data_IF_681372741254
#
_entry.id   IF_681372741254
#
_cell.length_a   1.000
_cell.length_b   1.000
_cell.length_c   1.000
_cell.angle_alpha   90.00
_cell.angle_beta   90.00
_cell.angle_gamma   90.00
#
_symmetry.space_group_name_H-M   'P 1'
#
loop_
_entity.id
_entity.type
_entity.pdbx_description
1 polymer ?
#
# COMPACT_ATOMS: atom_id res chain seq x y z
N UNK A 1 -38.96 2.60 -34.76
CA UNK A 1 -38.89 1.42 -33.68
C UNK A 1 -37.23 1.94 -33.80
N UNK A 2 -37.49 2.64 -32.36
CA UNK A 2 -35.52 2.96 -31.80
C UNK A 2 -35.60 2.04 -30.91
N UNK A 3 -33.89 1.61 -31.35
CA UNK A 3 -33.41 0.58 -30.52
C UNK A 3 -33.26 1.07 -29.31
N UNK A 4 -33.13 0.14 -28.05
CA UNK A 4 -33.54 -0.29 -26.99
C UNK A 4 -32.15 0.26 -26.18
N UNK A 5 -31.11 0.92 -25.77
CA UNK A 5 -29.81 0.97 -25.27
C UNK A 5 -29.73 0.33 -24.17
N UNK A 6 -28.56 -0.24 -24.52
CA UNK A 6 -28.34 -1.48 -23.22
C UNK A 6 -27.99 -0.89 -21.99
N UNK A 7 -28.97 -1.29 -21.18
CA UNK A 7 -28.95 -0.96 -19.93
C UNK A 7 -27.62 -1.33 -19.19
N UNK A 8 -27.32 -0.49 -18.84
CA UNK A 8 -25.78 -0.41 -17.71
C UNK A 8 -25.70 -1.17 -16.68
N UNK A 9 -25.78 -2.12 -16.03
CA UNK A 9 -25.50 -2.60 -15.11
C UNK A 9 -25.50 -2.15 -13.74
N UNK A 10 -26.56 -1.69 -12.78
CA UNK A 10 -26.52 -1.15 -11.75
C UNK A 10 -25.26 -1.39 -11.21
N UNK A 11 -24.16 -0.76 -10.24
CA UNK A 11 -23.22 -1.18 -9.44
C UNK A 11 -23.46 -1.68 -8.44
N UNK A 12 -23.05 -2.67 -8.41
CA UNK A 12 -23.32 -4.30 -7.38
C UNK A 12 -23.07 -3.14 -5.90
N UNK A 13 -24.07 -3.24 -4.99
CA UNK A 13 -23.90 -2.86 -3.42
C UNK A 13 -22.41 -2.66 -2.84
N UNK A 14 -21.41 -2.33 -3.21
CA UNK A 14 -20.28 -2.27 -2.66
C UNK A 14 -20.45 -2.08 -1.36
N UNK A 15 -19.88 -3.11 -0.36
CA UNK A 15 -19.45 -2.98 0.75
C UNK A 15 -18.55 -1.18 1.53
N UNK A 16 -19.08 -0.66 2.44
CA UNK A 16 -18.44 0.46 2.40
C UNK A 16 -17.79 0.08 3.55
N UNK A 17 -16.40 0.49 3.89
CA UNK A 17 -15.52 0.92 4.92
C UNK A 17 -14.89 2.39 5.19
N UNK A 18 -15.27 2.37 6.12
CA UNK A 18 -15.06 3.53 6.82
C UNK A 18 -13.57 3.43 7.99
N UNK A 19 -12.46 4.32 7.61
CA UNK A 19 -11.26 4.54 8.59
C UNK A 19 -10.65 5.95 8.42
N UNK A 20 -9.75 6.14 9.88
CA UNK A 20 -9.35 7.64 10.05
C UNK A 20 -8.27 7.76 9.13
N UNK A 21 -7.80 6.66 8.43
CA UNK A 21 -6.39 7.23 7.42
C UNK A 21 -6.63 5.77 6.42
N UNK A 22 -6.50 6.17 5.23
CA UNK A 22 -6.23 4.94 3.77
C UNK A 22 -4.71 5.43 3.73
N UNK A 23 -4.27 5.03 3.43
CA UNK A 23 -2.94 4.59 2.50
C UNK A 23 -2.82 3.70 1.46
N UNK A 24 -2.48 4.58 0.12
CA UNK A 24 -2.52 4.11 -1.28
C UNK A 24 -1.14 3.18 -1.64
N UNK A 25 -0.92 2.24 -1.58
CA UNK A 25 0.53 1.55 -1.77
C UNK A 25 1.15 1.07 -0.71
N UNK A 26 1.71 -0.11 -0.65
CA UNK A 26 2.11 -1.06 -0.02
C UNK A 26 3.62 -0.98 -0.85
N UNK A 27 4.66 -0.24 -1.04
CA UNK A 27 6.24 0.09 -1.04
C UNK A 27 6.02 0.24 -0.15
N UNK A 28 7.72 0.74 -0.30
CA UNK A 28 8.20 0.94 1.14
C UNK A 28 7.72 2.52 2.14
N UNK A 29 7.63 3.55 1.45
CA UNK A 29 6.41 4.62 1.96
C UNK A 29 5.27 4.03 2.63
N UNK A 30 4.28 3.37 2.45
CA UNK A 30 2.81 3.12 2.66
C UNK A 30 3.29 1.77 3.76
N UNK A 31 4.63 1.08 3.69
CA UNK A 31 4.59 0.02 4.72
C UNK A 31 5.23 1.05 6.20
N UNK A 32 6.06 1.77 6.02
CA UNK A 32 6.50 3.22 7.01
C UNK A 32 5.49 3.57 7.38
N UNK A 33 4.74 4.01 6.92
CA UNK A 33 3.35 5.09 7.32
C UNK A 33 2.10 4.26 8.18
N UNK A 34 2.00 2.73 7.80
CA UNK A 34 1.58 2.00 8.32
C UNK A 34 2.19 1.82 9.58
N UNK A 35 3.44 1.39 9.54
CA UNK A 35 4.06 1.27 10.67
C UNK A 35 3.97 2.27 11.93
N UNK A 36 4.38 3.81 11.44
CA UNK A 36 3.93 4.43 12.48
C UNK A 36 2.57 5.49 12.63
N UNK A 37 1.36 5.07 12.23
CA UNK A 37 0.19 4.58 12.48
C UNK A 37 0.05 3.83 13.57
N UNK A 38 0.29 2.58 13.64
CA UNK A 38 -0.22 1.69 14.44
C UNK A 38 0.87 1.88 15.61
N UNK A 39 1.84 2.39 15.59
CA UNK A 39 3.17 2.67 17.00
C UNK A 39 2.38 4.04 17.93
N UNK A 40 2.49 5.26 16.71
CA UNK A 40 2.73 6.52 17.14
C UNK A 40 1.23 7.14 17.22
N UNK A 41 0.18 6.42 16.55
CA UNK A 41 -1.31 6.99 16.90
C UNK A 41 -1.91 6.03 17.30
N UNK A 42 -1.84 5.32 18.55
CA UNK A 42 -3.04 4.02 19.06
C UNK A 42 -4.13 4.25 19.51
N UNK A 43 -4.77 3.67 18.86
CA UNK A 43 -6.54 3.93 18.48
C UNK A 43 -6.85 4.53 17.22
N UNK A 44 -5.75 5.20 16.01
CA UNK A 44 -6.69 5.27 14.69
C UNK A 44 -6.80 4.28 13.95
N UNK A 45 -7.75 4.03 13.36
CA UNK A 45 -8.21 3.02 12.33
C UNK A 45 -7.77 3.40 10.61
N UNK A 46 -7.09 2.51 10.75
CA UNK A 46 -6.21 2.74 9.27
C UNK A 46 -6.04 1.26 8.01
N UNK A 47 -6.26 1.67 6.99
CA UNK A 47 -6.01 0.78 5.98
C UNK A 47 -5.16 0.81 4.96
N UNK A 48 -4.67 -0.06 4.05
CA UNK A 48 -2.97 0.32 3.64
C UNK A 48 -3.88 -0.29 2.22
N UNK A 49 -4.06 0.46 0.65
CA UNK A 49 -4.49 -0.68 -0.36
C UNK A 49 -3.09 -0.62 -1.43
N UNK A 50 -3.25 -1.74 -1.77
CA UNK A 50 -2.11 -1.88 -2.67
C UNK A 50 -2.97 -2.52 -3.68
N UNK A 51 -2.55 -2.23 -5.28
CA UNK A 51 -3.02 -2.54 -6.43
C UNK A 51 -2.53 -3.93 -7.02
N UNK A 52 -1.48 -4.18 -6.23
CA UNK A 52 -1.15 -5.22 -7.26
C UNK A 52 -1.22 -6.62 -5.54
N UNK A 53 -0.84 -7.27 -6.27
CA UNK A 53 -1.30 -9.06 -4.95
C UNK A 53 0.30 -9.18 -3.97
N UNK A 54 1.09 -7.94 -4.32
CA UNK A 54 2.25 -8.54 -3.49
C UNK A 54 2.61 -7.18 -3.04
N UNK A 55 3.56 -7.01 -1.77
CA UNK A 55 4.08 -5.74 -0.99
C UNK A 55 5.12 -5.44 -1.77
N UNK A 56 5.66 -4.11 -1.23
CA UNK A 56 7.16 -4.19 -1.81
C UNK A 56 7.28 -2.50 -2.83
N UNK A 57 6.07 -2.29 -3.64
CA UNK A 57 6.66 -1.42 -4.34
C UNK A 57 7.80 -1.69 -5.55
N UNK A 58 8.71 -0.82 -5.75
CA UNK A 58 9.46 -0.56 -6.70
C UNK A 58 10.65 -2.10 -6.53
N UNK A 59 10.76 -2.34 -5.56
CA UNK A 59 11.71 -3.44 -5.23
C UNK A 59 10.77 -4.75 -5.51
N UNK A 60 9.37 -5.15 -5.92
CA UNK A 60 8.85 -6.65 -6.27
C UNK A 60 8.48 -6.19 -7.62
N UNK A 61 8.16 -4.69 -8.02
CA UNK A 61 7.49 -4.48 -9.05
C UNK A 61 9.12 -4.64 -10.52
N UNK A 62 9.76 -4.52 -9.96
CA UNK A 62 11.25 -4.53 -10.95
C UNK A 62 12.20 -5.90 -10.67
N UNK A 63 12.08 -6.64 -12.03
CA UNK A 63 13.15 -7.84 -11.52
C UNK A 63 14.12 -7.92 -12.63
N UNK A 64 14.66 -7.23 -12.95
CA UNK A 64 15.67 -7.40 -14.28
C UNK A 64 17.19 -7.60 -13.34
N UNK A 65 17.97 -8.26 -14.04
CA UNK A 65 19.31 -8.71 -13.43
C UNK A 65 20.37 -7.16 -12.88
N UNK A 66 20.82 -6.93 -11.39
CA UNK A 66 21.90 -6.23 -11.31
C UNK A 66 21.20 -5.11 -10.45
N UNK A 67 19.72 -5.19 -10.23
CA UNK A 67 18.46 -4.49 -9.53
C UNK A 67 19.03 -4.28 -8.04
N UNK A 68 19.88 -2.78 -7.96
CA UNK A 68 20.21 -2.62 -6.70
C UNK A 68 19.68 -0.80 -6.12
N UNK A 69 19.77 -0.54 -4.44
CA UNK A 69 19.66 0.61 -4.12
C UNK A 69 20.71 1.35 -5.17
N UNK A 70 20.65 2.92 -5.45
CA UNK A 70 21.53 3.84 -5.99
C UNK A 70 21.73 4.40 -4.95
N UNK A 71 21.36 4.37 -3.66
CA UNK A 71 21.74 5.11 -2.49
C UNK A 71 22.20 4.58 -1.30
N UNK A 72 22.30 4.72 -0.30
CA UNK A 72 23.11 4.46 1.02
C UNK A 72 21.87 3.61 1.96
N UNK A 73 21.86 2.36 2.88
CA UNK A 73 20.53 2.04 2.64
C UNK A 73 20.76 2.31 4.48
N UNK A 74 21.86 2.62 4.79
CA UNK A 74 22.19 2.97 6.60
C UNK A 74 20.76 4.41 6.09
N UNK A 75 20.86 4.68 5.31
CA UNK A 75 20.42 6.45 5.26
C UNK A 75 18.98 6.19 5.00
N UNK A 76 18.42 5.40 3.90
CA UNK A 76 17.64 4.59 2.88
C UNK A 76 16.50 4.05 3.73
N UNK A 77 16.88 3.04 5.00
CA UNK A 77 16.16 2.51 5.68
C UNK A 77 15.67 3.44 7.07
N UNK A 78 14.55 2.49 7.43
CA UNK A 78 13.88 3.28 8.38
C UNK A 78 14.64 3.40 9.97
N UNK A 79 14.32 4.60 10.81
CA UNK A 79 14.88 4.77 11.97
C UNK A 79 14.83 3.96 12.96
N UNK A 80 13.47 2.75 12.62
CA UNK A 80 13.00 1.86 13.23
C UNK A 80 13.50 0.79 13.46
N UNK A 81 13.97 0.63 12.30
CA UNK A 81 14.66 -0.82 11.41
C UNK A 81 15.75 -0.36 10.97
N UNK A 82 16.79 0.31 11.46
CA UNK A 82 18.43 0.30 11.11
C UNK A 82 18.55 -0.93 9.96
N UNK A 83 19.24 -0.13 8.40
CA UNK A 83 19.93 -1.60 8.11
C UNK A 83 20.94 -2.06 8.73
N UNK A 84 21.16 -3.43 8.60
CA UNK A 84 22.51 -3.93 9.57
C UNK A 84 23.31 -4.90 8.70
N UNK A 85 23.18 -4.78 7.64
CA UNK A 85 23.78 -5.78 6.54
C UNK A 85 25.48 -4.82 6.58
N UNK A 86 26.78 -5.35 5.94
CA UNK A 86 27.59 -4.85 5.71
C UNK A 86 27.49 -3.73 4.84
N UNK A 87 26.56 -4.22 3.44
CA UNK A 87 26.26 -3.99 1.75
C UNK A 87 25.99 -2.56 2.18
N UNK A 88 26.23 -1.13 1.59
CA UNK A 88 25.17 0.09 1.84
C UNK A 88 24.45 0.47 0.67
N UNK A 89 25.01 0.07 -0.38
CA UNK A 89 24.18 -0.60 -1.23
C UNK A 89 23.89 -1.90 -1.74
N UNK A 90 22.58 -1.97 -1.39
CA UNK A 90 21.84 -3.69 -1.68
C UNK A 90 21.19 -3.85 -2.67
N UNK A 91 20.75 -5.29 -3.23
CA UNK A 91 20.26 -5.89 -4.38
C UNK A 91 18.63 -5.77 -3.96
N UNK A 92 17.94 -5.78 -4.82
CA UNK A 92 16.65 -5.51 -4.67
C UNK A 92 16.06 -6.24 -4.15
N UNK A 93 16.81 -7.44 -3.97
CA UNK A 93 15.69 -8.92 -3.23
C UNK A 93 15.93 -8.80 -1.92
N UNK A 94 17.18 -8.00 -1.26
CA UNK A 94 17.49 -7.73 0.48
C UNK A 94 16.76 -6.49 0.43
N UNK A 95 16.27 -5.80 -0.18
CA UNK A 95 15.62 -4.70 0.37
C UNK A 95 13.79 -5.36 0.15
N UNK A 96 13.75 -5.90 -0.36
CA UNK A 96 12.34 -6.67 -0.79
C UNK A 96 12.14 -7.65 0.51
N UNK A 97 13.07 -8.30 1.01
CA UNK A 97 13.03 -8.91 2.13
C UNK A 97 13.17 -8.27 3.63
N UNK A 98 14.03 -7.14 3.26
CA UNK A 98 14.20 -6.18 4.70
C UNK A 98 12.51 -5.56 4.91
N UNK A 99 11.75 -5.39 3.53
CA UNK A 99 10.43 -4.97 3.92
C UNK A 99 9.08 -5.77 4.40
N UNK A 100 9.36 -7.27 4.11
CA UNK A 100 8.33 -8.32 5.02
C UNK A 100 8.72 -8.56 5.79
N UNK A 101 10.07 -8.34 6.31
CA UNK A 101 10.55 -8.26 8.16
C UNK A 101 9.37 -6.95 8.71
N UNK A 102 10.07 -5.88 8.31
CA UNK A 102 9.63 -4.81 9.02
C UNK A 102 7.59 -5.53 8.98
N UNK A 103 6.81 -6.16 7.87
CA UNK A 103 5.76 -6.32 7.71
C UNK A 103 5.31 -7.48 8.70
N UNK A 104 6.35 -8.53 9.11
CA UNK A 104 6.13 -9.48 10.01
C UNK A 104 6.36 -8.93 11.41
N UNK A 105 7.47 -8.55 11.65
CA UNK A 105 7.68 -7.89 12.93
C UNK A 105 6.50 -6.90 13.47
N UNK A 106 5.78 -6.11 12.75
CA UNK A 106 5.06 -5.49 13.55
C UNK A 106 3.77 -5.60 13.05
N UNK A 107 3.42 -6.80 12.71
CA UNK A 107 2.11 -7.43 12.65
C UNK A 107 1.40 -7.06 11.78
N UNK A 108 1.67 -5.74 10.63
CA UNK A 108 0.79 -5.85 9.79
C UNK A 108 0.32 -5.95 8.52
N UNK A 109 0.31 -7.10 8.22
CA UNK A 109 -0.50 -7.71 7.26
C UNK A 109 -1.55 -7.90 7.29
N UNK A 110 -2.39 -8.02 8.61
CA UNK A 110 -3.85 -7.62 9.35
C UNK A 110 -4.36 -5.67 8.09
N UNK A 111 -3.44 -4.98 8.15
CA UNK A 111 -3.54 -3.76 7.50
C UNK A 111 -3.77 -3.49 6.36
N UNK A 112 -3.24 -4.58 5.32
CA UNK A 112 -2.80 -4.66 4.38
C UNK A 112 -3.91 -5.16 3.38
N UNK A 113 -4.31 -4.23 2.70
CA UNK A 113 -5.15 -5.01 1.54
C UNK A 113 -4.74 -4.79 0.05
N UNK A 114 -4.13 -6.30 -0.33
CA UNK A 114 -3.74 -6.61 -2.06
C UNK A 114 -4.76 -6.62 -3.02
N UNK A 115 -4.33 -6.11 -3.80
CA UNK A 115 -5.56 -6.86 -5.24
C UNK A 115 -6.18 -5.60 -4.98
N UNK A 116 -6.32 -4.08 -4.21
CA UNK A 116 -7.55 -3.11 -3.95
C UNK A 116 -6.63 -2.13 -5.17
N UNK A 117 -7.28 -1.85 -6.20
CA UNK A 117 -6.97 -0.62 -6.63
C UNK A 117 -7.85 0.63 -6.58
N UNK A 118 -7.21 1.68 -6.33
CA UNK A 118 -7.36 3.20 -6.44
C UNK A 118 -7.94 3.13 -7.40
N UNK A 119 -8.92 3.98 -7.72
CA UNK A 119 -9.79 4.73 -9.09
C UNK A 119 -9.59 6.19 -9.40
N UNK A 120 -10.42 6.87 -7.94
CA UNK A 120 -10.46 7.79 -7.47
C UNK A 120 -10.42 8.62 -6.25
N UNK A 121 -10.47 9.57 -5.88
CA UNK A 121 -10.91 10.41 -4.73
C UNK A 121 -11.22 11.19 -4.61
N UNK A 122 -12.06 11.57 -3.92
CA UNK A 122 -13.18 12.86 -3.84
C UNK A 122 -13.30 13.14 -2.75
N UNK A 123 -12.67 14.24 -2.17
CA UNK A 123 -13.17 15.08 -1.42
C UNK A 123 -14.14 16.53 -0.90
N UNK A 124 -15.33 15.82 0.21
CA UNK A 124 -15.96 16.63 0.33
C UNK A 124 -15.78 17.38 1.56
N UNK A 125 -15.59 18.86 0.77
CA UNK A 125 -15.66 19.92 2.21
C UNK A 125 -16.77 20.15 3.20
N UNK A 126 -17.87 20.09 2.66
CA UNK A 126 -18.84 19.96 3.36
C UNK A 126 -19.19 18.90 5.30
N UNK A 127 -18.66 17.83 4.90
CA UNK A 127 -18.19 16.34 5.77
C UNK A 127 -17.07 16.77 6.10
N UNK A 128 -16.16 16.98 5.34
CA UNK A 128 -14.37 16.81 5.60
C UNK A 128 -14.15 15.92 5.42
N UNK A 129 -14.67 14.47 4.53
CA UNK A 129 -13.92 13.72 4.28
C UNK A 129 -14.06 13.00 2.31
N UNK A 130 -13.45 12.13 2.51
CA UNK A 130 -12.51 11.57 1.03
C UNK A 130 -13.73 10.23 1.10
N UNK A 131 -14.02 10.39 -0.17
CA UNK A 131 -14.71 9.04 -1.03
C UNK A 131 -13.83 8.60 -1.74
N UNK A 132 -13.19 7.71 -1.43
CA UNK A 132 -12.20 6.82 -2.13
C UNK A 132 -13.21 5.38 -3.03
N UNK A 133 -13.19 5.12 -4.40
CA UNK A 133 -13.62 4.27 -5.04
C UNK A 133 -12.56 3.28 -5.25
N UNK A 134 -12.61 1.57 -5.02
CA UNK A 134 -11.64 0.76 -5.26
C UNK A 134 -12.09 -0.11 -5.72
N UNK A 135 -11.32 -0.55 -6.90
CA UNK A 135 -11.41 -1.97 -7.56
C UNK A 135 -10.72 -3.10 -6.70
N UNK A 136 -11.36 -4.23 -7.12
CA UNK A 136 -10.71 -5.27 -5.98
C UNK A 136 -10.92 -6.31 -7.60
N UNK A 137 -9.50 -6.90 -7.44
CA UNK A 137 -9.02 -8.32 -8.07
C UNK A 137 -9.87 -9.16 -8.08
N UNK A 138 -10.32 -10.00 -9.18
CA UNK A 138 -11.22 -11.05 -9.42
C UNK A 138 -10.68 -11.84 -8.50
N UNK A 139 -10.67 -12.77 -7.62
CA UNK A 139 -10.15 -14.33 -7.01
C UNK A 139 -10.41 -15.40 -7.87
#
# INVERSE_FOLDING_TARGET
MVPSDPQVPAPSTSARHEVDVLVVGAGLSGIGAARHLLVDRPGTTFAVLEARDAIGGTWDLFRYPGIRSDSDLHTFGYAFKPWTDDDSIADGDKILDYLHEVVEENDLARHLHLGHRVLAADFDSATARWSVRVRRAAR
#
